data_IF_385274570836
#
_entry.id   IF_385274570836
#
_cell.length_a   1.000
_cell.length_b   1.000
_cell.length_c   1.000
_cell.angle_alpha   90.00
_cell.angle_beta   90.00
_cell.angle_gamma   90.00
#
_symmetry.space_group_name_H-M   'P 1'
#
loop_
_entity.id
_entity.type
_entity.pdbx_description
1 polymer ?
#
# COMPACT_ATOMS: atom_id res chain seq x y z
N UNK A 1 11.48 48.72 -32.25
CA UNK A 1 11.14 47.99 -32.62
C UNK A 1 11.79 46.53 -31.66
N UNK A 2 11.22 46.68 -30.48
CA UNK A 2 11.63 45.34 -29.53
C UNK A 2 10.80 44.46 -29.35
N UNK A 3 10.81 43.14 -30.28
CA UNK A 3 9.69 41.88 -29.93
C UNK A 3 9.98 41.51 -28.24
N UNK A 4 8.99 41.97 -27.80
CA UNK A 4 9.12 41.08 -26.54
C UNK A 4 8.31 39.55 -27.13
N UNK A 5 9.30 38.44 -27.03
CA UNK A 5 8.61 37.01 -26.78
C UNK A 5 8.57 36.43 -25.68
N UNK A 6 6.71 35.98 -26.31
CA UNK A 6 6.48 35.48 -24.44
C UNK A 6 6.50 34.10 -24.40
N UNK A 7 7.60 33.50 -23.72
CA UNK A 7 8.31 32.29 -23.49
C UNK A 7 6.90 31.42 -22.50
N UNK A 8 6.00 31.30 -22.97
CA UNK A 8 5.35 29.93 -22.71
C UNK A 8 5.71 29.25 -21.97
N UNK A 9 6.34 28.99 -20.88
CA UNK A 9 6.72 27.48 -20.32
C UNK A 9 5.93 26.55 -20.06
N UNK A 10 5.47 25.59 -21.11
CA UNK A 10 4.38 24.59 -20.66
C UNK A 10 5.39 23.67 -19.34
N UNK A 11 4.85 24.22 -18.20
CA UNK A 11 4.42 22.99 -17.37
C UNK A 11 4.26 21.88 -18.01
N UNK A 12 4.71 20.52 -18.36
CA UNK A 12 3.91 19.68 -18.65
C UNK A 12 3.61 19.09 -17.01
N UNK A 13 2.51 19.53 -16.86
CA UNK A 13 1.88 18.27 -15.73
C UNK A 13 1.63 17.07 -16.21
N UNK A 14 2.82 16.31 -15.88
CA UNK A 14 2.43 14.61 -16.09
C UNK A 14 1.33 14.40 -15.17
N UNK A 15 -0.17 13.77 -15.81
CA UNK A 15 -0.84 13.40 -14.40
C UNK A 15 -0.04 11.93 -14.51
N UNK A 16 0.40 12.05 -12.79
CA UNK A 16 0.92 10.93 -12.20
C UNK A 16 -0.34 10.07 -12.17
N UNK A 17 -0.15 8.83 -13.35
CA UNK A 17 -1.05 7.74 -13.24
C UNK A 17 -1.26 7.51 -12.22
N UNK A 18 -2.23 7.52 -11.52
CA UNK A 18 -2.47 6.99 -10.15
C UNK A 18 -1.99 4.99 -10.58
N UNK A 19 -0.69 4.78 -10.51
CA UNK A 19 -1.32 2.93 -10.93
C UNK A 19 -2.08 2.51 -10.09
N UNK A 20 -3.55 1.95 -10.71
CA UNK A 20 -4.21 1.16 -9.53
C UNK A 20 -3.47 -0.33 -9.88
N UNK A 21 -3.19 -0.79 -8.44
CA UNK A 21 -2.80 -2.07 -7.76
C UNK A 21 -4.46 -2.94 -7.44
N UNK A 22 -3.88 -4.57 -7.57
CA UNK A 22 -5.14 -5.04 -7.01
C UNK A 22 -4.28 -5.53 -6.03
N UNK A 23 -5.51 -5.86 -4.84
CA UNK A 23 -5.23 -6.43 -3.66
C UNK A 23 -5.75 -7.41 -3.29
N UNK A 24 -5.58 -8.08 -1.96
CA UNK A 24 -6.57 -8.92 -0.44
C UNK A 24 -7.23 -7.97 -0.05
N UNK A 25 -8.21 -8.10 0.25
CA UNK A 25 -8.97 -7.33 1.51
C UNK A 25 -9.67 -8.61 2.30
N UNK A 26 -9.80 -7.96 3.83
CA UNK A 26 -10.14 -8.85 4.90
C UNK A 26 -10.23 -8.05 6.07
N UNK A 27 -11.58 -6.71 5.86
CA UNK A 27 -10.73 -5.97 6.94
C UNK A 27 -11.42 -6.35 8.77
N UNK A 28 -12.33 -7.63 8.25
CA UNK A 28 -12.25 -8.03 9.59
C UNK A 28 -12.23 -9.79 9.58
N UNK A 29 -11.34 -10.21 9.26
CA UNK A 29 -10.89 -11.81 8.17
C UNK A 29 -10.39 -12.32 9.87
N UNK A 30 -10.61 -13.67 9.92
CA UNK A 30 -9.94 -14.45 11.03
C UNK A 30 -8.81 -14.90 9.81
N UNK A 31 -7.52 -15.11 11.09
CA UNK A 31 -6.43 -15.41 10.56
C UNK A 31 -6.17 -16.20 9.06
N UNK A 32 -7.27 -17.17 9.27
CA UNK A 32 -7.73 -17.82 7.72
C UNK A 32 -8.88 -17.34 6.89
N UNK A 33 -9.31 -16.23 7.23
CA UNK A 33 -10.64 -15.87 6.76
C UNK A 33 -10.49 -15.81 5.08
N UNK A 34 -11.51 -16.23 4.38
CA UNK A 34 -11.60 -15.98 3.01
C UNK A 34 -11.64 -14.72 2.73
N UNK A 35 -10.46 -14.52 1.38
CA UNK A 35 -9.51 -13.65 1.27
C UNK A 35 -10.73 -13.14 -0.11
N UNK A 36 -10.93 -12.16 -0.45
CA UNK A 36 -12.32 -11.32 -1.13
C UNK A 36 -11.14 -10.29 -2.05
N UNK A 37 -10.78 -10.63 -3.58
CA UNK A 37 -9.86 -9.87 -4.10
C UNK A 37 -10.44 -8.40 -4.66
N UNK A 38 -9.90 -7.23 -3.94
CA UNK A 38 -9.98 -6.15 -4.40
C UNK A 38 -9.78 -5.69 -5.02
N UNK A 39 -9.95 -5.26 -6.19
CA UNK A 39 -9.70 -3.90 -7.57
C UNK A 39 -10.44 -2.44 -6.96
N UNK A 40 -10.29 -1.79 -6.08
CA UNK A 40 -10.55 -0.32 -6.02
C UNK A 40 -9.72 0.49 -6.46
N UNK A 41 -11.08 1.66 -7.73
CA UNK A 41 -10.51 2.82 -8.23
C UNK A 41 -9.68 3.60 -6.95
N UNK A 42 -8.15 3.72 -7.40
CA UNK A 42 -7.34 4.18 -6.99
C UNK A 42 -6.63 3.92 -5.39
N UNK A 43 -6.26 2.32 -5.27
CA UNK A 43 -5.45 1.87 -5.04
C UNK A 43 -4.34 1.90 -5.48
N UNK A 44 -3.12 2.47 -4.75
CA UNK A 44 -2.19 2.56 -4.72
C UNK A 44 -0.90 1.73 -3.74
N UNK A 45 -1.81 1.81 -3.06
CA UNK A 45 -0.66 0.53 -1.71
C UNK A 45 -1.68 -0.58 -1.37
N UNK A 46 -1.47 -1.46 -1.33
CA UNK A 46 -1.46 -2.48 -0.21
C UNK A 46 -1.37 -2.48 1.25
N UNK A 47 -2.16 -2.67 1.88
CA UNK A 47 -1.62 -3.17 3.22
C UNK A 47 -1.48 -4.74 4.04
N UNK A 48 -1.07 -4.97 4.45
CA UNK A 48 -0.44 -6.26 4.94
C UNK A 48 -0.26 -5.98 6.79
N UNK A 49 -1.76 -6.18 7.49
CA UNK A 49 -1.77 -6.26 9.07
C UNK A 49 -1.66 -7.69 10.01
N UNK A 50 -0.45 -8.14 10.59
CA UNK A 50 -1.21 -9.26 11.53
C UNK A 50 -0.98 -8.54 13.33
N UNK A 51 -2.23 -8.69 13.61
CA UNK A 51 -2.58 -8.40 15.17
C UNK A 51 -2.33 -10.18 15.91
N UNK A 52 -1.05 -9.93 17.14
CA UNK A 52 -0.31 -10.93 17.93
C UNK A 52 -1.06 -10.79 19.09
N UNK A 53 -1.37 -11.82 20.00
CA UNK A 53 -1.22 -12.10 21.34
C UNK A 53 -0.40 -13.11 21.84
N UNK A 54 0.49 -12.96 22.74
CA UNK A 54 1.50 -13.62 23.40
C UNK A 54 2.03 -14.43 22.05
N UNK A 55 2.57 -14.01 20.92
CA UNK A 55 3.57 -14.15 19.80
C UNK A 55 2.40 -15.09 19.00
N UNK A 56 1.13 -15.18 19.03
CA UNK A 56 0.26 -16.06 18.45
C UNK A 56 -0.62 -14.96 17.29
N UNK A 57 -0.78 -15.39 16.19
CA UNK A 57 -1.58 -14.49 15.14
C UNK A 57 -2.76 -14.62 15.51
N UNK A 58 -3.74 -13.44 16.05
CA UNK A 58 -5.46 -13.94 16.31
C UNK A 58 -6.47 -13.28 15.27
N UNK A 59 -5.24 -12.20 14.81
CA UNK A 59 -5.89 -11.93 13.26
C UNK A 59 -4.90 -11.20 12.27
N UNK A 60 -5.48 -10.95 10.82
CA UNK A 60 -4.68 -10.94 9.99
C UNK A 60 -5.27 -9.76 8.63
N UNK A 61 -5.32 -8.77 8.75
CA UNK A 61 -5.94 -7.27 7.86
C UNK A 61 -5.24 -7.00 7.02
N UNK A 62 -6.23 -7.17 5.64
CA UNK A 62 -5.64 -6.64 4.53
C UNK A 62 -6.66 -5.65 3.82
N UNK A 63 -5.96 -4.59 3.31
CA UNK A 63 -6.87 -3.55 2.72
C UNK A 63 -5.97 -3.13 1.31
N UNK A 64 -6.87 -2.31 0.95
CA UNK A 64 -6.12 -1.32 -0.65
C UNK A 64 -6.54 -0.05 0.00
N UNK A 65 -5.44 0.80 -0.52
CA UNK A 65 -5.19 2.35 0.64
C UNK A 65 -4.93 3.06 -0.65
N UNK A 66 -4.36 4.57 -0.33
CA UNK A 66 -3.84 5.55 -0.93
C UNK A 66 -3.14 5.74 -0.11
N UNK A 67 -2.72 5.43 1.06
CA UNK A 67 -2.06 5.82 2.02
C UNK A 67 -1.21 4.65 3.20
N UNK A 68 -0.30 4.59 3.82
CA UNK A 68 0.01 3.00 4.51
C UNK A 68 1.31 3.59 5.05
N UNK A 69 1.00 3.53 6.36
CA UNK A 69 2.34 4.09 7.45
C UNK A 69 2.58 2.72 8.28
N UNK A 70 3.89 2.11 7.27
CA UNK A 70 4.24 1.14 8.63
C UNK A 70 4.33 1.29 9.80
N UNK A 71 3.95 0.08 10.42
CA UNK A 71 4.20 -0.06 11.84
C UNK A 71 4.92 -1.15 12.62
N UNK A 72 5.99 -1.28 13.12
CA UNK A 72 6.99 -2.54 13.15
C UNK A 72 6.73 -3.07 14.78
N UNK A 73 6.61 -2.88 16.14
CA UNK A 73 6.80 -2.85 16.71
C UNK A 73 6.33 -2.24 18.15
N UNK A 74 4.88 -1.45 18.60
CA UNK A 74 5.00 -1.00 19.22
C UNK A 74 4.20 -1.78 19.92
N UNK A 75 2.84 -2.17 19.41
CA UNK A 75 1.53 -2.94 19.93
C UNK A 75 1.56 -4.27 19.75
N UNK A 76 2.31 -5.27 19.56
CA UNK A 76 1.87 -6.66 19.24
C UNK A 76 1.11 -6.60 17.62
N UNK A 77 1.19 -5.63 17.08
CA UNK A 77 0.60 -5.52 15.75
C UNK A 77 2.06 -5.21 14.61
N UNK A 78 1.77 -5.93 13.72
CA UNK A 78 3.15 -5.71 12.50
C UNK A 78 2.40 -5.30 11.63
N UNK A 79 2.36 -3.82 11.15
CA UNK A 79 1.85 -4.02 9.19
C UNK A 79 3.03 -3.41 8.44
N UNK A 80 2.53 -4.02 6.87
CA UNK A 80 3.51 -3.96 6.02
C UNK A 80 2.78 -3.29 5.09
N UNK A 81 3.38 -2.45 4.22
CA UNK A 81 3.06 -1.72 3.24
C UNK A 81 3.78 -2.01 1.93
N UNK A 82 3.03 -2.16 0.47
CA UNK A 82 3.70 -3.07 -0.17
C UNK A 82 2.55 -2.26 -1.51
N UNK A 83 3.09 -2.23 -2.78
CA UNK A 83 2.95 -1.74 -4.13
C UNK A 83 2.82 -2.27 -5.14
N UNK A 84 2.95 -3.71 -5.06
CA UNK A 84 2.90 -4.49 -6.15
C UNK A 84 1.40 -5.52 -5.94
N UNK A 85 0.97 -6.07 -7.42
CA UNK A 85 -0.10 -6.68 -7.14
C UNK A 85 -0.02 -7.70 -6.38
N UNK A 86 -1.46 -8.13 -5.50
CA UNK A 86 -1.47 -9.00 -4.75
C UNK A 86 -0.34 -9.47 -3.44
N UNK A 87 0.65 -8.61 -3.69
CA UNK A 87 1.61 -8.84 -2.56
C UNK A 87 0.92 -8.64 -0.97
N UNK A 88 -0.13 -8.19 -0.91
CA UNK A 88 -0.50 -8.52 0.90
C UNK A 88 -1.72 -9.78 1.04
N UNK A 89 -0.23 -10.82 0.14
CA UNK A 89 -1.24 -12.03 0.50
C UNK A 89 -0.88 -12.57 2.34
N UNK A 90 0.50 -12.96 2.12
CA UNK A 90 1.09 -13.33 3.17
C UNK A 90 2.35 -11.96 3.95
N UNK A 91 2.54 -12.26 5.12
CA UNK A 91 4.04 -11.05 5.38
C UNK A 91 5.15 -11.36 4.50
N UNK A 92 5.44 -12.43 4.33
CA UNK A 92 6.62 -12.48 2.99
C UNK A 92 6.68 -11.80 1.87
N UNK A 93 5.57 -12.33 1.40
CA UNK A 93 5.02 -11.53 0.01
C UNK A 93 4.54 -10.02 0.03
N UNK A 94 4.59 -10.03 1.44
CA UNK A 94 4.78 -8.31 1.50
C UNK A 94 5.42 -7.72 1.79
N UNK A 95 6.40 -8.26 2.64
CA UNK A 95 7.88 -7.84 2.99
C UNK A 95 8.72 -7.93 1.18
N UNK A 96 8.57 -8.85 0.33
CA UNK A 96 9.22 -8.78 -1.04
C UNK A 96 8.46 -7.92 -1.93
N UNK A 97 7.37 -7.59 -1.37
CA UNK A 97 6.51 -6.79 -2.65
C UNK A 97 6.54 -4.85 -1.58
N UNK A 98 7.11 -4.93 -0.73
CA UNK A 98 7.43 -3.41 -0.17
C UNK A 98 8.51 -2.31 -0.74
N UNK A 99 7.85 -1.49 -1.18
CA UNK A 99 9.01 -0.31 -1.82
C UNK A 99 9.63 -0.36 -0.95
N UNK A 100 11.36 0.02 -1.04
CA UNK A 100 12.51 0.01 -0.39
C UNK A 100 12.75 0.38 0.68
N UNK A 101 13.21 0.73 1.68
CA UNK A 101 13.15 1.23 2.80
C UNK A 101 13.26 2.62 3.18
N UNK A 102 13.46 3.37 2.03
CA UNK A 102 13.55 4.90 2.04
C UNK A 102 11.54 5.19 2.45
N UNK A 103 10.74 3.75 2.40
CA UNK A 103 9.32 4.58 2.93
C UNK A 103 8.48 3.77 4.69
N UNK A 104 9.89 3.66 5.12
CA UNK A 104 9.82 2.92 6.53
C UNK A 104 9.70 4.73 7.85
N UNK A 105 10.37 5.62 6.93
CA UNK A 105 10.07 6.86 7.96
C UNK A 105 8.71 7.15 8.84
#
# INVERSE_FOLDING_TARGET
>A
MLYLGLTISLFLLSPEVAQTITCYANENGPHNGNQLLVSQENCTICMFQQNLESESVIQTVRRCSRCCNPENKINNVTRICCTVDLCNYDKNTAIDGQLGPEYLE
#
